data_IF_882825730001
#
_entry.id   IF_882825730001
#
_cell.length_a   1.000
_cell.length_b   1.000
_cell.length_c   1.000
_cell.angle_alpha   90.00
_cell.angle_beta   90.00
_cell.angle_gamma   90.00
#
_symmetry.space_group_name_H-M   'P 1'
#
loop_
_entity.id
_entity.type
_entity.pdbx_description
1 polymer ?
#
# COMPACT_ATOMS: atom_id res chain seq x y z
N UNK A 1 12.66 18.19 14.10
CA UNK A 1 11.88 17.36 14.85
C UNK A 1 11.84 15.55 14.49
N UNK A 2 11.89 15.35 13.03
CA UNK A 2 11.76 13.81 12.63
C UNK A 2 13.26 12.89 12.99
N UNK A 3 14.25 14.50 12.08
CA UNK A 3 15.71 13.65 12.46
C UNK A 3 16.17 13.51 14.29
N UNK A 4 16.01 14.27 14.76
CA UNK A 4 16.37 14.48 16.09
C UNK A 4 15.34 13.54 17.56
N UNK A 5 14.04 13.14 17.35
CA UNK A 5 13.33 12.79 18.08
C UNK A 5 12.51 11.44 17.61
N UNK A 6 12.22 11.34 16.17
CA UNK A 6 11.25 10.26 15.67
C UNK A 6 12.70 9.60 14.78
N UNK A 7 13.56 9.47 14.09
CA UNK A 7 14.83 8.93 13.42
C UNK A 7 15.33 8.20 14.62
N UNK A 8 16.01 8.58 15.47
CA UNK A 8 16.66 7.60 16.54
C UNK A 8 15.83 6.70 17.35
N UNK A 9 14.62 6.52 17.17
CA UNK A 9 13.51 5.93 18.02
C UNK A 9 13.15 4.84 17.03
N UNK A 10 13.13 4.84 15.86
CA UNK A 10 12.46 3.97 14.59
C UNK A 10 13.84 3.20 13.97
N UNK A 11 14.72 3.63 14.12
CA UNK A 11 15.79 3.33 13.38
C UNK A 11 16.36 1.41 13.52
N UNK A 12 15.55 0.85 14.19
CA UNK A 12 15.18 -0.46 14.38
C UNK A 12 13.75 -1.25 13.51
N UNK A 13 13.13 -0.01 12.79
CA UNK A 13 12.22 -0.98 12.05
C UNK A 13 12.50 -1.82 10.79
N UNK A 14 11.70 -2.73 10.57
CA UNK A 14 12.10 -3.69 9.50
C UNK A 14 11.54 -2.84 8.42
N UNK A 15 10.29 -2.11 8.13
CA UNK A 15 10.15 -1.12 7.24
C UNK A 15 9.85 0.10 7.77
N UNK A 16 10.20 0.99 7.00
CA UNK A 16 9.99 2.58 6.86
C UNK A 16 9.09 2.77 5.31
N UNK A 17 8.07 3.70 5.74
CA UNK A 17 7.45 4.17 4.49
C UNK A 17 7.53 5.92 4.71
N UNK A 18 7.80 6.65 3.83
CA UNK A 18 7.70 8.05 3.84
C UNK A 18 6.40 8.53 3.15
N UNK A 19 5.34 8.98 3.39
CA UNK A 19 4.15 9.03 2.71
C UNK A 19 3.23 10.42 3.70
N UNK A 20 2.16 10.60 2.95
CA UNK A 20 1.60 11.36 3.02
C UNK A 20 1.40 12.65 2.37
N UNK A 21 0.67 13.57 1.73
CA UNK A 21 1.12 14.40 0.97
C UNK A 21 1.59 14.20 -0.46
N UNK A 22 3.05 15.27 -0.79
CA UNK A 22 3.25 14.29 -0.97
C UNK A 22 5.15 14.90 -0.56
N UNK A 23 5.81 13.50 -0.16
CA UNK A 23 7.17 14.00 0.43
C UNK A 23 8.66 14.24 0.04
N UNK A 24 8.64 14.36 -1.10
CA UNK A 24 9.00 15.20 -2.40
C UNK A 24 9.52 16.55 -2.24
N UNK A 25 8.35 17.02 -2.25
CA UNK A 25 7.63 18.54 -1.87
C UNK A 25 8.38 19.44 -0.30
N UNK A 26 9.07 18.06 0.87
CA UNK A 26 9.28 18.32 1.54
C UNK A 26 10.87 19.48 1.58
N UNK A 27 10.90 20.35 2.64
CA UNK A 27 12.39 21.65 1.99
C UNK A 27 13.30 20.98 2.06
N UNK A 28 13.31 19.57 3.29
CA UNK A 28 14.69 18.72 3.74
C UNK A 28 14.47 17.27 3.37
N UNK A 29 13.50 17.57 2.70
CA UNK A 29 13.06 15.68 1.95
C UNK A 29 14.95 15.46 1.23
N UNK A 30 15.41 15.16 0.53
CA UNK A 30 16.99 14.91 0.29
C UNK A 30 17.79 14.86 1.61
N UNK A 31 17.88 16.13 2.70
CA UNK A 31 18.42 15.62 3.98
C UNK A 31 17.62 14.47 4.89
N UNK A 32 16.58 14.09 5.01
CA UNK A 32 15.78 12.96 5.62
C UNK A 32 16.25 11.82 5.15
N UNK A 33 16.17 11.69 4.08
CA UNK A 33 15.92 10.59 3.23
C UNK A 33 17.85 9.69 3.34
N UNK A 34 18.49 10.79 3.18
CA UNK A 34 20.03 10.61 3.31
C UNK A 34 20.32 9.83 4.82
N UNK A 35 19.97 10.82 5.46
CA UNK A 35 19.95 10.29 7.12
C UNK A 35 19.52 9.59 7.88
N UNK A 36 17.99 8.98 7.04
CA UNK A 36 17.54 7.74 7.46
C UNK A 36 18.38 6.32 6.33
N UNK A 37 18.73 6.67 5.62
CA UNK A 37 19.45 5.49 5.03
C UNK A 37 21.09 5.32 5.52
N UNK A 38 21.22 6.54 6.41
CA UNK A 38 22.61 6.06 7.28
C UNK A 38 22.20 5.52 8.47
N UNK A 39 21.25 5.71 8.97
CA UNK A 39 21.06 4.92 10.62
C UNK A 39 20.61 3.89 10.26
N UNK A 40 19.85 3.39 9.48
CA UNK A 40 19.12 2.44 9.46
C UNK A 40 19.63 1.26 9.01
N UNK A 41 19.15 0.17 9.97
CA UNK A 41 19.58 -1.18 10.20
C UNK A 41 20.07 -1.82 8.94
N UNK A 42 20.47 -2.94 8.56
CA UNK A 42 20.71 -3.75 7.35
C UNK A 42 19.76 -4.83 7.03
N UNK A 43 19.26 -4.66 5.64
CA UNK A 43 18.27 -5.50 5.63
C UNK A 43 16.48 -5.12 5.94
N UNK A 44 16.61 -3.66 6.53
CA UNK A 44 15.44 -2.61 6.48
C UNK A 44 14.66 -2.39 5.05
N UNK A 45 13.85 -2.21 4.64
CA UNK A 45 12.95 -2.10 3.76
C UNK A 45 12.58 -0.43 3.78
N UNK A 46 12.50 0.16 2.75
CA UNK A 46 12.12 1.66 2.90
C UNK A 46 11.60 2.29 1.52
N UNK A 47 10.15 2.50 1.70
CA UNK A 47 9.25 3.06 0.54
C UNK A 47 9.43 4.48 0.81
N UNK A 48 8.83 5.12 -0.86
CA UNK A 48 8.42 6.31 -0.64
C UNK A 48 7.27 6.57 -1.37
N UNK A 49 6.33 6.59 -0.93
CA UNK A 49 5.21 7.63 -1.51
C UNK A 49 4.79 8.77 -2.49
N UNK A 50 4.76 8.03 -3.83
CA UNK A 50 4.77 9.65 -4.22
C UNK A 50 4.13 9.52 -6.01
N UNK A 51 3.46 10.83 -6.22
CA UNK A 51 2.50 11.12 -7.03
C UNK A 51 3.33 11.09 -7.86
N UNK A 52 4.92 11.21 -8.29
CA UNK A 52 5.86 11.03 -9.60
C UNK A 52 6.36 12.64 -10.20
N UNK A 53 5.48 14.16 -9.35
CA UNK A 53 5.71 15.10 -9.58
C UNK A 53 6.88 15.74 -8.75
N UNK A 54 7.87 15.57 -8.84
CA UNK A 54 9.11 15.51 -8.36
C UNK A 54 10.17 16.42 -9.24
N UNK A 55 11.03 17.11 -8.18
CA UNK A 55 11.94 17.88 -8.91
C UNK A 55 13.13 16.51 -9.04
N UNK A 56 13.89 17.64 -9.98
CA UNK A 56 15.42 16.82 -10.82
C UNK A 56 16.08 16.43 -10.21
N UNK A 57 16.41 17.57 -8.65
CA UNK A 57 17.13 17.20 -7.44
C UNK A 57 16.58 15.91 -6.66
N UNK A 58 15.34 16.04 -6.58
CA UNK A 58 14.56 14.74 -6.15
C UNK A 58 14.57 13.75 -6.71
N UNK A 59 14.66 13.51 -7.82
CA UNK A 59 14.57 12.28 -8.95
C UNK A 59 16.44 11.80 -8.84
N UNK A 60 17.26 12.78 -8.76
CA UNK A 60 18.79 11.82 -8.80
C UNK A 60 18.87 11.71 -7.38
N UNK A 61 18.82 12.38 -6.37
CA UNK A 61 18.05 11.18 -5.02
C UNK A 61 17.90 9.93 -4.87
N UNK A 62 16.63 9.62 -5.58
CA UNK A 62 15.96 8.54 -5.41
C UNK A 62 16.60 7.50 -6.45
N UNK A 63 17.13 7.49 -7.56
CA UNK A 63 18.51 7.04 -8.84
C UNK A 63 19.29 6.58 -8.01
N UNK A 64 19.88 7.52 -7.14
CA UNK A 64 21.21 6.90 -5.92
C UNK A 64 20.62 5.85 -5.27
N UNK A 65 19.67 5.72 -4.12
CA UNK A 65 19.02 5.05 -3.27
C UNK A 65 18.51 4.60 -3.75
N UNK A 66 17.64 3.78 -5.12
CA UNK A 66 17.00 2.80 -5.72
C UNK A 66 18.28 1.62 -6.56
N UNK A 67 19.47 2.69 -6.69
CA UNK A 67 20.62 1.79 -7.97
C UNK A 67 21.16 0.96 -7.49
N UNK A 68 21.51 -0.10 -8.00
CA UNK A 68 21.69 -1.68 -7.59
C UNK A 68 23.03 -1.16 -6.46
N UNK A 69 23.93 -0.73 -6.49
CA UNK A 69 25.38 -0.26 -6.19
C UNK A 69 24.74 0.48 -4.43
N UNK A 70 23.75 1.32 -4.50
CA UNK A 70 23.28 2.15 -3.53
C UNK A 70 22.83 1.03 -2.52
N UNK A 71 21.82 0.03 -2.97
CA UNK A 71 21.19 -0.86 -2.44
C UNK A 71 21.70 -1.98 -1.62
N UNK A 72 23.13 -2.41 -2.65
CA UNK A 72 23.70 -3.68 -2.24
C UNK A 72 24.57 -3.07 -1.00
N UNK A 73 25.51 -1.56 -1.52
CA UNK A 73 26.20 -1.67 -0.25
C UNK A 73 25.79 -1.14 0.69
N UNK A 74 24.57 -0.98 1.01
CA UNK A 74 23.43 -0.55 2.52
C UNK A 74 23.05 -1.12 2.54
N UNK A 75 23.13 -2.52 2.20
CA UNK A 75 22.14 -3.67 2.71
C UNK A 75 20.29 -3.26 2.61
N UNK A 76 20.16 -2.22 2.39
CA UNK A 76 18.68 -1.83 2.31
C UNK A 76 17.58 -2.39 1.08
N UNK A 77 16.53 -2.71 1.47
CA UNK A 77 15.66 -3.15 0.08
C UNK A 77 14.90 -1.57 -0.24
N UNK A 78 15.01 -0.74 -1.15
CA UNK A 78 14.39 0.48 -1.77
C UNK A 78 13.80 0.41 -2.77
N UNK A 79 12.23 0.77 -2.38
CA UNK A 79 10.93 1.01 -3.67
C UNK A 79 10.52 2.32 -3.66
N UNK A 80 10.39 2.83 -4.96
CA UNK A 80 9.05 3.94 -4.85
C UNK A 80 7.67 3.91 -5.30
N UNK A 81 7.08 3.98 -4.89
CA UNK A 81 5.38 3.54 -4.88
C UNK A 81 4.97 4.50 -5.86
N UNK A 82 4.51 4.23 -6.79
CA UNK A 82 4.35 5.73 -7.92
C UNK A 82 2.81 5.58 -8.10
N UNK A 83 2.46 6.56 -7.42
CA UNK A 83 1.14 6.54 -7.90
C UNK A 83 0.63 7.16 -9.06
N UNK A 84 0.03 5.99 -9.68
CA UNK A 84 -0.25 5.99 -11.59
C UNK A 84 -1.64 6.56 -11.30
N UNK A 85 -1.94 7.72 -12.82
CA UNK A 85 -2.94 8.41 -13.12
C UNK A 85 -2.95 8.49 -14.74
N UNK A 86 -4.06 8.04 -15.36
CA UNK A 86 -3.96 7.92 -16.76
C UNK A 86 -3.75 9.57 -17.49
N UNK A 87 -3.36 9.60 -18.59
CA UNK A 87 -3.49 11.25 -19.27
C UNK A 87 -4.97 11.86 -18.52
N UNK A 88 -5.95 11.14 -19.23
CA UNK A 88 -7.24 11.90 -18.58
C UNK A 88 -7.86 12.32 -17.71
N UNK A 89 -6.72 12.00 -16.32
CA UNK A 89 -6.89 11.78 -14.74
C UNK A 89 -5.87 13.20 -14.36
N UNK A 90 -4.88 13.58 -14.92
CA UNK A 90 -3.92 14.27 -15.04
C UNK A 90 -3.78 15.09 -16.34
N UNK A 91 -2.97 16.55 -15.89
CA UNK A 91 -2.24 17.00 -17.13
C UNK A 91 -1.37 16.38 -18.09
N UNK A 92 -1.05 16.59 -18.98
CA UNK A 92 -0.17 15.99 -20.20
C UNK A 92 1.16 16.13 -19.56
N UNK A 93 1.70 17.14 -18.77
CA UNK A 93 3.01 17.97 -18.62
C UNK A 93 3.66 16.60 -17.37
N UNK A 94 2.22 16.53 -16.24
CA UNK A 94 2.35 15.72 -15.06
C UNK A 94 2.58 14.17 -15.72
N UNK A 95 1.29 13.89 -16.27
CA UNK A 95 1.52 12.37 -16.36
C UNK A 95 2.82 12.51 -17.23
N UNK A 96 3.75 13.05 -18.57
CA UNK A 96 4.94 13.04 -19.02
C UNK A 96 5.81 12.97 -18.04
N UNK A 97 5.67 13.74 -16.74
CA UNK A 97 6.71 13.81 -15.42
C UNK A 97 6.57 12.47 -14.73
N UNK A 98 5.59 11.72 -14.31
CA UNK A 98 5.29 10.50 -13.59
C UNK A 98 6.00 9.75 -14.66
N UNK A 99 5.70 9.41 -15.95
CA UNK A 99 6.63 8.33 -17.12
C UNK A 99 8.22 8.52 -16.64
N UNK A 100 8.61 9.52 -16.98
CA UNK A 100 10.04 9.83 -16.88
C UNK A 100 10.13 9.34 -15.53
N UNK A 101 9.62 9.79 -14.57
CA UNK A 101 10.36 9.11 -13.42
C UNK A 101 10.37 7.70 -13.07
N UNK A 102 8.84 7.07 -13.85
CA UNK A 102 8.94 5.35 -13.69
C UNK A 102 10.22 4.80 -14.71
N UNK A 103 10.31 4.75 -15.84
CA UNK A 103 11.59 5.13 -16.89
C UNK A 103 12.61 4.99 -16.46
N UNK A 104 13.35 6.09 -15.55
CA UNK A 104 14.15 6.45 -14.79
C UNK A 104 14.61 5.32 -13.80
N UNK A 105 13.45 5.39 -12.83
CA UNK A 105 13.41 4.31 -11.92
C UNK A 105 13.92 2.94 -12.20
N UNK A 106 13.28 2.63 -13.31
CA UNK A 106 13.46 0.82 -13.80
C UNK A 106 14.08 0.81 -14.70
N UNK A 107 15.01 1.82 -15.35
CA UNK A 107 16.75 2.02 -15.76
C UNK A 107 17.70 1.60 -14.73
N UNK A 108 17.41 2.21 -14.03
CA UNK A 108 18.11 2.27 -12.85
C UNK A 108 18.42 1.03 -11.79
N UNK A 109 16.65 0.08 -11.68
CA UNK A 109 16.93 -1.05 -10.74
C UNK A 109 15.67 -1.41 -10.94
N UNK A 110 15.21 -2.21 -11.90
CA UNK A 110 14.13 -3.05 -12.40
C UNK A 110 13.54 -3.28 -11.04
N UNK A 111 13.22 -3.48 -10.08
CA UNK A 111 12.71 -4.20 -8.60
C UNK A 111 12.62 -3.24 -8.06
N UNK A 112 13.25 -1.46 -8.07
CA UNK A 112 12.92 -0.25 -7.30
C UNK A 112 11.77 0.39 -7.43
N UNK A 113 10.51 -0.27 -8.68
CA UNK A 113 9.42 0.27 -8.51
C UNK A 113 8.16 0.08 -8.84
N UNK A 114 7.22 0.34 -7.94
CA UNK A 114 5.93 0.00 -7.69
C UNK A 114 4.57 0.82 -8.36
N UNK A 115 4.50 0.59 -9.29
CA UNK A 115 2.77 1.63 -9.17
C UNK A 115 2.19 1.01 -8.48
N UNK A 116 1.30 2.53 -8.18
CA UNK A 116 -0.16 2.58 -7.20
C UNK A 116 -1.17 2.91 -7.59
N UNK A 117 -2.36 1.95 -7.83
CA UNK A 117 -3.27 2.51 -7.86
C UNK A 117 -4.48 2.82 -6.78
N UNK A 118 -5.52 3.97 -6.71
CA UNK A 118 -6.04 4.48 -5.81
C UNK A 118 -7.14 4.09 -6.24
N UNK A 119 -8.29 2.91 -5.96
CA UNK A 119 -10.03 3.01 -6.39
C UNK A 119 -11.07 3.49 -5.68
N UNK A 120 -11.46 4.07 -6.18
CA UNK A 120 -12.44 4.92 -5.44
C UNK A 120 -13.79 4.27 -5.74
N UNK A 121 -13.87 4.21 -6.91
CA UNK A 121 -15.07 3.56 -7.86
C UNK A 121 -14.47 2.68 -8.71
N UNK A 122 -16.02 1.57 -9.12
CA UNK A 122 -15.76 0.19 -9.98
C UNK A 122 -16.05 1.37 -11.02
N UNK A 123 -16.32 2.48 -11.79
CA UNK A 123 -16.37 3.42 -12.61
C UNK A 123 -15.52 3.76 -13.29
N UNK A 124 -14.09 4.01 -12.14
CA UNK A 124 -12.65 4.49 -12.40
C UNK A 124 -11.95 3.50 -13.40
N UNK A 125 -11.09 4.22 -14.41
CA UNK A 125 -10.99 3.54 -15.51
C UNK A 125 -9.05 2.84 -15.15
N UNK A 126 -9.29 1.68 -14.13
CA UNK A 126 -8.28 0.79 -13.90
C UNK A 126 -7.87 -0.09 -15.26
N UNK A 127 -8.56 -0.75 -15.96
CA UNK A 127 -8.12 -0.99 -17.32
C UNK A 127 -7.32 -0.42 -18.41
N UNK A 128 -7.53 1.04 -18.32
CA UNK A 128 -6.31 1.78 -18.95
C UNK A 128 -5.19 2.21 -18.18
N UNK A 129 -5.51 2.09 -16.80
CA UNK A 129 -4.03 2.10 -16.15
C UNK A 129 -3.16 1.11 -16.31
N UNK A 130 -3.99 -0.16 -16.14
CA UNK A 130 -2.92 -1.04 -16.03
C UNK A 130 -2.62 -1.40 -17.66
N UNK A 131 -2.86 -0.84 -18.66
CA UNK A 131 -2.68 -0.98 -20.05
C UNK A 131 -1.14 -0.29 -20.35
N UNK A 132 -1.43 1.39 -19.49
CA UNK A 132 -0.16 2.08 -19.48
C UNK A 132 0.39 1.67 -19.31
N UNK A 133 0.57 1.19 -17.82
CA UNK A 133 1.62 -0.02 -16.89
C UNK A 133 2.24 -0.55 -17.87
N UNK A 134 1.82 -1.85 -17.99
CA UNK A 134 2.21 -2.74 -19.01
C UNK A 134 2.42 -2.33 -19.76
N UNK A 135 2.19 -1.10 -21.02
CA UNK A 135 3.04 -0.71 -22.48
C UNK A 135 4.77 -0.54 -21.76
N UNK A 136 4.56 0.52 -20.42
CA UNK A 136 5.81 0.84 -19.91
C UNK A 136 6.91 -0.23 -19.61
N UNK A 137 6.15 -1.23 -19.20
CA UNK A 137 7.55 -2.05 -18.42
C UNK A 137 7.60 -3.30 -20.28
N UNK A 138 6.94 -2.89 -21.07
CA UNK A 138 7.06 -3.56 -22.17
C UNK A 138 8.25 -2.89 -23.23
N UNK A 139 7.54 -1.15 -23.10
CA UNK A 139 9.09 -0.61 -23.73
C UNK A 139 10.44 -0.60 -23.04
N UNK A 140 10.50 -1.07 -21.54
CA UNK A 140 11.93 -0.99 -20.91
C UNK A 140 12.16 -2.18 -20.94
N UNK A 141 11.86 -3.17 -21.87
CA UNK A 141 12.36 -4.52 -21.83
C UNK A 141 12.40 -5.67 -21.02
N UNK A 142 11.54 -5.30 -19.76
CA UNK A 142 11.35 -6.02 -18.75
C UNK A 142 11.58 -7.77 -19.52
N UNK A 143 12.20 -8.85 -18.91
CA UNK A 143 12.83 -9.67 -19.31
C UNK A 143 11.14 -10.86 -19.28
N UNK A 144 11.15 -11.34 -20.66
CA UNK A 144 9.38 -12.70 -20.70
C UNK A 144 9.72 -12.84 -19.63
N UNK A 145 8.21 -13.22 -18.95
CA UNK A 145 8.45 -14.05 -18.03
C UNK A 145 8.72 -13.71 -16.23
N UNK A 146 9.56 -12.40 -16.25
CA UNK A 146 9.20 -11.81 -14.63
C UNK A 146 7.46 -11.67 -14.80
N UNK A 147 7.06 -11.41 -14.06
CA UNK A 147 5.54 -10.74 -13.55
C UNK A 147 6.18 -9.76 -12.63
N UNK A 148 5.38 -8.53 -13.00
CA UNK A 148 5.59 -7.33 -12.21
C UNK A 148 4.07 -7.16 -11.36
N UNK A 149 4.67 -6.38 -10.31
CA UNK A 149 3.53 -6.07 -9.29
C UNK A 149 2.72 -4.17 -9.47
N UNK A 150 1.43 -4.80 -9.33
CA UNK A 150 1.08 -2.98 -9.44
C UNK A 150 0.32 -3.38 -7.99
N UNK A 151 0.42 -1.96 -7.29
CA UNK A 151 -0.55 -2.18 -5.97
C UNK A 151 -1.75 -1.69 -6.20
N UNK A 152 -2.85 -1.58 -5.53
CA UNK A 152 -4.27 -1.62 -5.91
C UNK A 152 -4.17 -1.33 -4.47
N UNK A 153 -5.00 0.09 -3.67
CA UNK A 153 -5.37 0.42 -2.89
C UNK A 153 -6.82 0.85 -2.71
N UNK A 154 -7.80 0.25 -2.58
CA UNK A 154 -9.02 0.75 -2.29
C UNK A 154 -9.25 1.79 -1.35
N UNK A 155 -9.72 2.88 -1.52
CA UNK A 155 -10.40 3.76 -0.57
C UNK A 155 -10.48 3.61 0.17
N UNK A 156 -10.65 3.47 1.41
CA UNK A 156 -10.72 3.03 2.84
C UNK A 156 -11.73 4.23 3.62
N UNK A 157 -12.78 4.32 3.95
CA UNK A 157 -13.73 5.38 4.89
C UNK A 157 -12.42 6.36 5.95
N UNK A 158 -12.10 7.22 6.42
CA UNK A 158 -11.31 8.22 7.09
C UNK A 158 -12.18 8.26 8.54
N UNK A 159 -12.14 7.14 9.30
CA UNK A 159 -13.01 7.63 10.69
C UNK A 159 -12.90 8.97 11.21
N UNK A 160 -14.25 9.60 11.20
CA UNK A 160 -14.43 10.99 11.90
C UNK A 160 -14.02 12.09 10.42
N UNK A 161 -13.93 11.53 9.16
CA UNK A 161 -13.61 12.21 8.16
C UNK A 161 -15.21 12.87 7.98
N UNK A 162 -15.14 14.12 7.42
CA UNK A 162 -17.13 14.38 6.71
C UNK A 162 -17.25 14.13 5.46
N UNK A 163 -16.35 13.92 4.49
CA UNK A 163 -16.20 13.69 3.12
C UNK A 163 -15.35 12.39 3.42
N UNK A 164 -16.34 10.99 2.83
CA UNK A 164 -15.19 9.96 2.35
C UNK A 164 -15.58 9.39 1.12
N UNK A 165 -14.76 9.63 0.61
CA UNK A 165 -14.96 9.11 -1.07
C UNK A 165 -13.69 7.80 -0.71
N UNK A 166 -14.72 6.67 -1.04
CA UNK A 166 -14.66 5.42 -0.41
C UNK A 166 -14.96 4.16 -1.53
N UNK A 167 -14.25 3.18 -2.02
CA UNK A 167 -15.17 2.00 -2.61
C UNK A 167 -15.72 1.49 -1.62
N UNK A 168 -17.32 1.35 -2.31
CA UNK A 168 -18.16 0.69 -1.55
C UNK A 168 -18.62 -0.93 -1.13
N UNK A 169 -18.59 -1.65 0.19
CA UNK A 169 -18.51 -2.78 0.18
C UNK A 169 -18.83 -3.96 -1.03
N UNK A 170 -20.07 -3.15 -1.06
CA UNK A 170 -21.11 -4.08 -2.06
C UNK A 170 -20.23 -4.36 -3.63
N UNK A 171 -19.39 -3.26 -3.75
CA UNK A 171 -18.65 -3.33 -5.14
C UNK A 171 -17.65 -4.03 -5.03
N UNK A 172 -16.89 -4.59 -4.05
CA UNK A 172 -16.22 -5.53 -4.05
C UNK A 172 -16.40 -6.81 -4.67
N UNK A 173 -17.33 -7.34 -4.66
CA UNK A 173 -17.43 -8.51 -6.16
C UNK A 173 -17.15 -8.01 -7.05
N UNK A 174 -17.46 -6.85 -7.61
CA UNK A 174 -17.41 -6.53 -8.80
C UNK A 174 -15.69 -6.27 -9.30
N UNK A 175 -15.14 -5.69 -8.12
CA UNK A 175 -13.96 -5.36 -8.40
C UNK A 175 -13.08 -6.42 -8.70
N UNK A 176 -13.28 -7.51 -8.10
CA UNK A 176 -12.49 -9.11 -8.38
C UNK A 176 -12.67 -9.51 -9.61
N UNK A 177 -14.13 -9.44 -10.41
CA UNK A 177 -14.38 -10.05 -11.64
C UNK A 177 -13.43 -8.94 -12.70
N UNK A 178 -13.17 -7.59 -12.30
CA UNK A 178 -12.27 -6.66 -13.44
C UNK A 178 -11.02 -7.29 -13.04
N UNK A 179 -10.45 -7.51 -12.13
CA UNK A 179 -8.59 -7.80 -11.57
C UNK A 179 -9.33 -9.43 -12.49
N UNK A 180 -9.95 -9.74 -12.35
CA UNK A 180 -9.71 -11.27 -12.92
C UNK A 180 -9.56 -11.26 -14.88
N UNK A 181 -10.13 -10.30 -15.16
CA UNK A 181 -10.60 -10.25 -16.91
C UNK A 181 -9.28 -9.26 -16.75
N UNK A 182 -8.27 -8.53 -15.97
CA UNK A 182 -7.19 -8.17 -16.64
C UNK A 182 -5.93 -8.83 -16.21
N UNK A 183 -6.41 -9.82 -15.45
CA UNK A 183 -4.65 -10.68 -15.20
C UNK A 183 -5.10 -11.91 -16.85
N UNK A 184 -6.14 -12.09 -17.19
CA UNK A 184 -6.14 -12.65 -18.52
C UNK A 184 -5.76 -11.81 -19.41
N UNK A 185 -5.96 -11.17 -19.50
CA UNK A 185 -5.16 -9.82 -20.60
C UNK A 185 -3.62 -9.66 -20.38
N UNK A 186 -3.62 -9.34 -19.61
CA UNK A 186 -2.32 -8.87 -18.84
C UNK A 186 -1.75 -9.95 -18.23
N UNK A 187 -1.49 -11.28 -18.74
CA UNK A 187 -0.67 -12.28 -18.30
C UNK A 187 0.59 -12.32 -17.25
N UNK A 188 1.65 -10.75 -17.72
CA UNK A 188 2.54 -10.57 -16.88
C UNK A 188 2.08 -9.91 -15.27
N UNK A 189 1.07 -8.99 -15.26
CA UNK A 189 0.78 -8.32 -13.93
C UNK A 189 0.59 -9.32 -13.52
N UNK A 190 0.72 -9.20 -12.03
CA UNK A 190 0.18 -9.69 -10.45
C UNK A 190 -0.34 -8.39 -9.50
N UNK A 191 -1.43 -8.27 -9.22
CA UNK A 191 -1.66 -7.27 -8.38
C UNK A 191 -1.56 -7.67 -6.68
N UNK A 192 -1.13 -6.53 -5.95
CA UNK A 192 -0.90 -6.83 -4.94
C UNK A 192 -1.74 -5.47 -3.64
N UNK A 193 -2.34 -6.09 -3.03
CA UNK A 193 -3.32 -4.74 -1.99
C UNK A 193 -2.20 -5.20 -0.46
N UNK A 194 -2.09 -3.79 0.05
CA UNK A 194 -1.43 -3.34 1.22
C UNK A 194 -2.25 -3.05 2.11
N UNK A 195 -3.71 -3.32 1.81
CA UNK A 195 -4.45 -3.67 3.42
C UNK A 195 -5.89 -4.35 3.07
N UNK A 196 -6.04 -4.86 4.00
CA UNK A 196 -7.11 -5.84 3.90
C UNK A 196 -8.31 -5.58 3.11
N UNK A 197 -8.79 -6.86 2.28
CA UNK A 197 -9.95 -6.38 1.71
C UNK A 197 -11.00 -7.83 1.97
N UNK A 198 -12.32 -7.53 2.13
CA UNK A 198 -13.35 -8.69 2.11
C UNK A 198 -13.32 -9.43 1.27
N UNK A 199 -13.15 -11.01 1.70
CA UNK A 199 -13.89 -12.32 0.80
C UNK A 199 -14.57 -12.13 -0.06
N UNK A 200 -15.75 -11.45 0.11
CA UNK A 200 -16.96 -10.70 -0.94
C UNK A 200 -16.30 -10.77 -2.89
N UNK A 201 -14.80 -10.03 -2.21
CA UNK A 201 -14.01 -9.79 -3.39
C UNK A 201 -14.00 -11.28 -4.41
N UNK A 202 -14.28 -12.51 -3.97
CA UNK A 202 -14.37 -13.69 -4.75
C UNK A 202 -15.47 -14.09 -5.09
N UNK A 203 -16.94 -13.32 -4.91
CA UNK A 203 -17.76 -14.05 -4.78
C UNK A 203 -18.75 -14.00 -6.53
N UNK A 204 -17.34 -13.24 -7.35
CA UNK A 204 -18.24 -13.22 -8.66
C UNK A 204 -16.90 -14.16 -10.00
N UNK A 205 -16.29 -14.83 -9.09
CA UNK A 205 -14.70 -15.53 -9.72
C UNK A 205 -15.35 -17.37 -10.06
N UNK A 206 -15.37 -17.37 -11.12
CA UNK A 206 -15.57 -18.93 -11.46
C UNK A 206 -14.31 -19.65 -10.52
N UNK A 207 -14.64 -21.23 -10.16
CA UNK A 207 -13.56 -21.91 -9.95
C UNK A 207 -12.93 -22.50 -10.71
N UNK A 208 -12.99 -22.03 -12.48
CA UNK A 208 -11.93 -22.39 -13.29
C UNK A 208 -10.49 -21.30 -13.45
N UNK A 209 -11.23 -19.61 -12.97
CA UNK A 209 -10.44 -18.55 -12.94
C UNK A 209 -9.56 -18.86 -11.75
N UNK A 210 -10.02 -19.83 -10.44
CA UNK A 210 -9.12 -19.55 -9.31
C UNK A 210 -7.66 -19.49 -9.51
N UNK A 211 -7.17 -20.09 -10.26
CA UNK A 211 -5.38 -19.69 -10.68
C UNK A 211 -4.85 -18.64 -10.98
N UNK A 212 -5.86 -17.78 -11.21
CA UNK A 212 -5.71 -16.40 -11.66
C UNK A 212 -5.57 -15.55 -10.27
N UNK A 213 -6.21 -15.94 -9.05
CA UNK A 213 -6.49 -15.49 -8.34
C UNK A 213 -5.27 -15.48 -7.40
N UNK A 214 -3.95 -16.66 -7.40
CA UNK A 214 -2.96 -16.61 -7.36
C UNK A 214 -2.13 -15.56 -7.33
N UNK A 215 -2.29 -15.19 -8.45
CA UNK A 215 -1.47 -13.66 -8.80
C UNK A 215 -1.54 -12.27 -8.24
N UNK A 216 -3.09 -12.41 -7.06
CA UNK A 216 -3.24 -11.50 -6.14
C UNK A 216 -2.61 -11.61 -4.96
N UNK A 217 -1.80 -10.59 -4.42
CA UNK A 217 -1.04 -11.17 -3.48
C UNK A 217 -2.13 -10.10 -1.91
N UNK A 218 -2.58 -10.57 -1.07
CA UNK A 218 -3.51 -10.31 -0.21
C UNK A 218 -1.56 -10.19 1.03
N UNK A 219 -1.91 -8.68 2.22
CA UNK A 219 -0.94 -7.91 2.63
C UNK A 219 0.48 -8.00 2.29
N UNK A 220 0.88 -7.67 1.39
CA UNK A 220 2.37 -7.17 1.34
C UNK A 220 2.87 -8.99 0.56
N UNK A 221 3.49 -9.94 0.66
CA UNK A 221 3.77 -10.72 -0.03
C UNK A 221 2.76 -12.40 0.55
N UNK A 222 1.83 -12.35 0.81
CA UNK A 222 0.89 -13.57 1.15
C UNK A 222 0.15 -13.54 0.11
N UNK A 223 0.02 -14.49 -0.01
CA UNK A 223 -1.07 -15.18 -1.41
C UNK A 223 -2.11 -15.54 -0.69
N UNK A 224 -3.17 -14.93 -2.11
CA UNK A 224 -4.66 -15.47 -1.09
C UNK A 224 -5.04 -16.93 -1.25
N UNK A 225 -5.45 -17.60 -0.19
CA UNK A 225 -5.42 -18.54 0.06
C UNK A 225 -5.82 -19.85 -1.18
N UNK A 226 -5.61 -20.92 -1.41
CA UNK A 226 -5.70 -21.98 -2.28
C UNK A 226 -7.73 -22.19 -1.99
N UNK A 227 -8.01 -22.30 -3.64
CA UNK A 227 -9.40 -22.56 -3.37
C UNK A 227 -9.96 -23.31 -2.32
N UNK A 228 -8.86 -24.65 -2.23
CA UNK A 228 -9.21 -25.50 -1.32
C UNK A 228 -9.40 -25.04 0.26
N UNK A 229 -8.40 -24.26 0.84
CA UNK A 229 -8.27 -23.85 1.98
C UNK A 229 -9.37 -22.65 1.99
N UNK A 230 -9.82 -21.80 1.12
CA UNK A 230 -11.03 -21.24 0.97
C UNK A 230 -12.28 -21.69 1.23
N UNK A 231 -12.67 -22.57 0.73
CA UNK A 231 -13.53 -23.39 1.16
C UNK A 231 -13.32 -24.22 2.13
N UNK A 232 -12.53 -24.57 2.89
CA UNK A 232 -12.62 -25.30 4.17
C UNK A 232 -12.66 -24.17 4.76
N UNK A 233 -12.75 -23.00 5.21
CA UNK A 233 -12.63 -22.11 5.62
C UNK A 233 -11.28 -21.84 7.16
N UNK A 234 -10.15 -22.26 6.53
CA UNK A 234 -8.99 -22.22 7.08
C UNK A 234 -8.30 -20.86 7.40
N UNK A 235 -9.28 -19.67 6.60
CA UNK A 235 -7.85 -18.31 6.02
C UNK A 235 -9.09 -17.20 6.61
N UNK A 236 -8.47 -16.46 7.46
CA UNK A 236 -9.69 -15.05 7.82
C UNK A 236 -8.38 -13.76 7.11
N UNK A 237 -9.89 -13.03 6.80
CA UNK A 237 -9.52 -11.70 6.28
C UNK A 237 -9.91 -10.64 6.86
N UNK A 238 -8.47 -10.13 7.70
CA UNK A 238 -8.74 -8.69 8.19
C UNK A 238 -7.33 -8.48 9.29
N UNK A 239 -7.53 -7.37 9.40
CA UNK A 239 -6.61 -6.14 9.93
C UNK A 239 -5.70 -6.53 11.17
N UNK A 240 -5.97 -7.98 11.98
CA UNK A 240 -5.16 -8.26 12.58
C UNK A 240 -4.13 -8.80 12.39
N UNK A 241 -3.25 -9.04 11.95
CA UNK A 241 -1.69 -9.63 11.59
C UNK A 241 -0.82 -8.43 11.68
N UNK A 242 -1.18 -7.32 10.85
CA UNK A 242 -0.29 -6.24 10.86
C UNK A 242 -0.02 -5.11 12.02
N UNK A 243 0.85 -4.66 12.50
CA UNK A 243 0.89 -4.00 13.25
C UNK A 243 1.45 -2.35 13.06
N UNK A 244 0.93 -1.92 11.88
CA UNK A 244 1.55 -0.57 11.19
C UNK A 244 1.20 0.62 12.60
N UNK A 245 2.17 1.36 12.59
CA UNK A 245 2.41 2.63 12.85
C UNK A 245 2.77 3.52 12.05
N UNK A 246 1.44 4.40 11.71
CA UNK A 246 1.78 6.11 11.25
C UNK A 246 2.05 6.71 12.32
N UNK A 247 3.11 8.07 12.11
CA UNK A 247 3.52 8.68 12.58
C UNK A 247 3.44 10.35 12.25
N UNK A 248 2.66 11.48 12.79
CA UNK A 248 2.60 12.67 11.71
C UNK A 248 3.48 13.19 12.40
N UNK A 249 3.46 14.71 11.14
CA UNK A 249 4.69 15.63 11.90
C UNK A 249 4.40 16.31 13.07
N UNK A 250 3.65 16.01 13.72
CA UNK A 250 3.61 16.17 15.23
C UNK A 250 4.04 15.21 16.38
N UNK A 251 4.35 13.94 16.15
CA UNK A 251 4.62 12.90 16.37
C UNK A 251 3.98 11.94 16.97
N UNK A 252 2.09 12.21 17.23
CA UNK A 252 1.30 11.85 17.20
C UNK A 252 1.72 10.05 16.53
N UNK A 253 1.12 9.17 17.20
CA UNK A 253 1.06 7.84 16.26
C UNK A 253 -0.33 7.44 16.46
N UNK A 254 -0.57 6.77 15.28
CA UNK A 254 -1.80 5.96 14.68
C UNK A 254 -1.57 4.89 14.04
N UNK A 255 -2.33 3.99 14.04
CA UNK A 255 -2.64 2.45 13.56
C UNK A 255 -2.17 2.56 12.08
N UNK A 256 -3.53 3.27 11.33
CA UNK A 256 -3.01 3.70 9.90
C UNK A 256 -3.81 4.71 9.48
N UNK A 257 -3.62 5.13 8.37
CA UNK A 257 -4.34 6.56 7.56
C UNK A 257 -5.70 6.67 7.93
N UNK A 258 -6.59 5.48 7.83
CA UNK A 258 -7.79 5.49 8.08
C UNK A 258 -8.25 5.92 9.64
N UNK A 259 -7.70 5.64 10.22
CA UNK A 259 -7.59 6.10 11.87
C UNK A 259 -6.84 6.92 12.38
N UNK A 260 -5.99 7.91 11.65
CA UNK A 260 -5.88 9.30 11.67
C UNK A 260 -6.09 10.22 12.69
N UNK A 261 -7.41 9.95 12.79
CA UNK A 261 -8.27 11.02 14.09
C UNK A 261 -8.28 9.93 15.73
N UNK A 262 -7.66 8.34 15.54
CA UNK A 262 -7.97 7.61 16.77
C UNK A 262 -6.31 7.88 17.16
N UNK A 263 -6.00 8.82 18.00
CA UNK A 263 -4.63 8.87 18.56
C UNK A 263 -4.20 8.11 19.45
N UNK A 264 -3.24 6.63 19.36
CA UNK A 264 -2.89 5.82 19.87
C UNK A 264 -1.93 6.30 20.91
N UNK A 265 -0.71 7.42 20.50
CA UNK A 265 0.46 7.64 21.69
C UNK A 265 1.07 8.82 21.31
N UNK A 266 2.10 9.38 21.62
CA UNK A 266 3.17 10.22 21.04
C UNK A 266 4.41 9.42 21.04
N UNK A 267 5.18 9.76 20.21
CA UNK A 267 6.63 9.16 20.08
C UNK A 267 7.33 9.81 20.97
N UNK A 268 7.30 11.05 21.65
CA UNK A 268 8.00 11.52 22.40
C UNK A 268 7.98 10.88 24.09
N UNK A 269 6.59 10.23 23.97
CA UNK A 269 6.80 9.68 25.14
C UNK A 269 7.27 8.08 25.30
N UNK A 270 8.21 7.47 24.28
CA UNK A 270 9.16 6.37 24.25
C UNK A 270 10.32 6.76 23.95
N UNK A 271 11.59 6.37 24.30
CA UNK A 271 12.64 6.43 24.24
C UNK A 271 13.24 5.89 23.16
N UNK A 272 12.80 4.52 22.76
CA UNK A 272 12.44 3.76 21.92
C UNK A 272 11.53 2.96 21.51
N UNK A 273 11.19 2.92 20.29
CA UNK A 273 9.64 2.47 20.10
C UNK A 273 10.05 0.77 19.23
N UNK A 274 9.77 -0.17 20.47
CA UNK A 274 9.77 -1.43 21.18
C UNK A 274 9.21 -2.29 20.24
N UNK A 275 9.19 -3.27 19.87
CA UNK A 275 8.36 -4.51 19.63
C UNK A 275 6.87 -4.54 20.58
N UNK A 276 7.64 -4.29 22.00
CA UNK A 276 6.45 -4.08 22.91
C UNK A 276 5.44 -2.92 22.89
N UNK A 277 6.31 -1.57 22.59
CA UNK A 277 5.07 -0.27 22.39
C UNK A 277 4.11 -0.64 21.46
N UNK A 278 4.81 -1.39 20.08
CA UNK A 278 4.10 -1.22 19.16
C UNK A 278 2.88 -2.24 19.59
N UNK A 279 3.29 -3.12 19.77
CA UNK A 279 2.19 -4.31 20.03
C UNK A 279 1.17 -3.46 21.13
N UNK A 280 1.25 -2.65 22.60
CA UNK A 280 0.57 -2.23 23.25
C UNK A 280 -0.20 -0.93 22.61
N UNK A 281 0.02 -0.30 21.41
CA UNK A 281 -0.50 0.81 20.56
C UNK A 281 -1.52 0.01 19.66
N UNK A 282 -1.02 -1.43 18.65
CA UNK A 282 -2.19 -1.96 18.28
C UNK A 282 -3.05 -2.70 19.02
N UNK A 283 -2.94 -3.27 20.26
CA UNK A 283 -3.67 -3.46 21.16
C UNK A 283 -4.95 -2.70 21.51
N UNK A 284 -4.70 -1.57 21.75
CA UNK A 284 -4.99 -0.33 21.69
C UNK A 284 -6.19 -0.03 20.58
N UNK A 285 -5.46 0.07 19.33
CA UNK A 285 -6.90 0.73 18.46
C UNK A 285 -7.61 -1.12 18.57
N UNK A 286 -7.29 -1.97 18.43
CA UNK A 286 -8.02 -3.59 17.93
C UNK A 286 -9.19 -2.92 18.94
N UNK A 287 -8.84 -2.56 20.23
CA UNK A 287 -9.72 -2.56 21.34
C UNK A 287 -11.22 -1.73 21.15
N UNK A 288 -10.72 -0.61 19.95
CA UNK A 288 -11.26 0.47 19.92
C UNK A 288 -11.94 -0.10 18.19
N UNK A 289 -11.62 -0.80 17.88
CA UNK A 289 -12.16 -1.29 16.40
C UNK A 289 -13.19 -2.31 16.63
N UNK A 290 -13.07 -2.76 17.73
CA UNK A 290 -13.81 -4.17 17.94
C UNK A 290 -15.69 -3.22 19.11
N UNK A 291 -15.04 -1.98 19.42
CA UNK A 291 -16.45 -1.11 19.70
C UNK A 291 -17.22 -0.93 18.87
N UNK A 292 -17.24 -0.91 17.70
CA UNK A 292 -17.87 -0.75 16.46
C UNK A 292 -18.80 -1.96 16.06
N UNK A 293 -20.04 -2.19 16.23
CA UNK A 293 -20.57 -3.08 15.31
C UNK A 293 -20.77 -3.06 13.72
N UNK A 294 -21.01 -3.95 12.82
CA UNK A 294 -20.56 -3.74 11.52
C UNK A 294 -21.85 -3.48 10.68
N UNK A 295 -21.57 -2.73 10.03
CA UNK A 295 -22.84 -1.88 8.53
C UNK A 295 -23.15 -3.20 7.60
N UNK A 296 -24.11 -2.97 7.16
CA UNK A 296 -24.89 -3.65 5.91
C UNK A 296 -23.40 -3.34 4.76
N UNK A 297 -23.74 -3.99 3.60
CA UNK A 297 -24.16 -5.91 4.27
C UNK A 297 -23.28 -7.20 4.97
N UNK A 298 -22.49 -6.12 5.76
CA UNK A 298 -21.48 -7.21 7.13
C UNK A 298 -22.40 -7.56 8.11
N UNK A 299 -22.90 -6.60 8.65
CA UNK A 299 -24.06 -7.40 9.59
C UNK A 299 -24.74 -8.39 9.64
N UNK A 300 -25.35 -8.40 8.48
CA UNK A 300 -26.12 -9.23 8.04
C UNK A 300 -24.96 -11.02 7.11
N UNK A 301 -23.68 -10.69 6.83
CA UNK A 301 -23.12 -11.58 6.60
C UNK A 301 -22.79 -13.24 7.30
N UNK A 302 -22.88 -14.04 6.59
CA UNK A 302 -22.68 -15.10 7.50
C UNK A 302 -20.78 -15.55 7.72
N UNK A 303 -20.19 -14.89 7.04
CA UNK A 303 -18.67 -14.96 6.90
C UNK A 303 -17.76 -13.73 8.23
N UNK A 304 -18.77 -12.81 8.46
CA UNK A 304 -18.49 -12.17 9.87
C UNK A 304 -18.36 -12.42 10.81
N UNK A 305 -17.03 -11.76 11.46
CA UNK A 305 -16.55 -13.23 12.64
C UNK A 305 -16.11 -14.33 12.65
N UNK A 306 -16.61 -14.78 11.29
CA UNK A 306 -15.88 -16.60 11.06
C UNK A 306 -14.39 -16.44 10.25
N UNK A 307 -14.62 -15.41 9.54
CA UNK A 307 -13.37 -15.50 8.34
C UNK A 307 -13.01 -14.07 8.02
N UNK A 308 -14.24 -12.87 8.79
CA UNK A 308 -13.80 -11.56 7.56
C UNK A 308 -14.23 -10.98 8.81
N UNK A 309 -13.47 -9.26 8.91
CA UNK A 309 -14.09 -8.24 9.93
C UNK A 309 -14.09 -6.96 9.00
N UNK A 310 -14.71 -7.52 7.93
CA UNK A 310 -15.12 -6.22 7.02
C UNK A 310 -14.33 -6.24 5.93
N UNK A 311 -13.38 -6.93 6.16
CA UNK A 311 -11.92 -5.90 5.46
C UNK A 311 -11.20 -5.01 6.47
N UNK A 312 -11.50 -3.99 5.79
CA UNK A 312 -10.95 -3.08 6.89
C UNK A 312 -12.05 -2.36 7.55
N UNK A 313 -11.11 -2.15 9.35
CA UNK A 313 -12.49 -1.94 10.31
C UNK A 313 -12.90 -0.77 10.18
N UNK A 314 -12.22 0.30 9.56
CA UNK A 314 -12.63 1.82 9.44
C UNK A 314 -14.77 1.86 8.46
N UNK A 315 -14.62 0.64 7.87
CA UNK A 315 -16.23 0.35 7.35
C UNK A 315 -17.06 0.24 8.69
N UNK A 316 -16.93 -0.26 9.37
CA UNK A 316 -17.71 0.32 10.88
C UNK A 316 -18.13 1.12 11.55
N UNK A 317 -16.91 2.10 11.23
CA UNK A 317 -17.07 3.70 11.98
C UNK A 317 -17.16 4.64 10.65
N UNK A 318 -17.53 4.10 9.27
CA UNK A 318 -17.96 5.09 8.27
C UNK A 318 -19.41 5.02 8.64
N UNK A 319 -19.88 6.99 8.96
CA UNK A 319 -21.17 7.21 9.27
C UNK A 319 -21.88 7.38 7.79
#
# INVERSE_FOLDING_TARGET
>A
FFMDEVLPKVKNAALINFMGGEPTLHPHFVEILSRTMEVMQPFTFLGIFTNGIISDKALDLLLKAVGREGCIQRQIQFSVLLNWQTQENTNERNHQRCREVAESVLSSNGHGLMFSLNLYSIGQDLPAQCREIDEIYQEMGLPKGQGYKVRVSPAFPIVGGEENVTLPIKDYPKMGRMMIDLLKELPQMCFRFDCSFPPCFLDEIEEEEYPLVERIFYHGSQSIPSLEEWKDRDFYFGCADDSPMDIDPKGDCFNCFPFHNVKLGNIQDYNQVSELAVTRMHTKFLNHAFEAAPKEPCRSCPHYNVRCSSGCFAYNFAG
#
